data_IF_744641667347
#
_entry.id   IF_744641667347
#
_cell.length_a   1.000
_cell.length_b   1.000
_cell.length_c   1.000
_cell.angle_alpha   90.00
_cell.angle_beta   90.00
_cell.angle_gamma   90.00
#
_symmetry.space_group_name_H-M   'P 1'
#
loop_
_entity.id
_entity.type
_entity.pdbx_description
1 polymer ?
#
# COMPACT_ATOMS: atom_id res chain seq x y z
N UNK A 1 -0.09 12.51 11.45
CA UNK A 1 1.05 11.80 12.16
C UNK A 1 0.23 12.39 13.64
N UNK A 2 0.80 11.57 14.75
CA UNK A 2 0.76 11.94 16.25
C UNK A 2 1.08 13.53 16.76
N UNK A 3 2.24 14.02 15.68
CA UNK A 3 2.54 15.46 15.51
C UNK A 3 1.36 16.62 14.92
N UNK A 4 0.37 15.90 14.07
CA UNK A 4 -0.97 16.65 13.69
C UNK A 4 -0.22 17.45 11.58
N UNK A 5 1.58 16.34 11.47
CA UNK A 5 1.75 16.92 9.83
C UNK A 5 0.30 15.57 9.41
N UNK A 6 0.47 15.87 8.01
CA UNK A 6 -0.62 15.56 6.58
C UNK A 6 0.67 14.60 6.03
N UNK A 7 0.05 13.26 6.07
CA UNK A 7 1.02 12.33 4.64
C UNK A 7 0.47 11.87 4.14
N UNK A 8 0.62 11.52 2.70
CA UNK A 8 -0.51 10.72 1.74
C UNK A 8 -0.07 9.51 2.25
N UNK A 9 -0.80 8.11 2.32
CA UNK A 9 -1.03 7.23 2.39
C UNK A 9 -1.56 6.43 1.33
N UNK A 10 -2.41 6.62 0.65
CA UNK A 10 -3.19 6.06 0.09
C UNK A 10 -3.29 6.70 -0.95
N UNK A 11 -3.33 5.84 -2.22
CA UNK A 11 -3.38 6.01 -4.05
C UNK A 11 -4.38 5.35 -4.61
N UNK A 12 -5.27 6.06 -5.71
CA UNK A 12 -6.03 5.62 -6.49
C UNK A 12 -5.66 6.64 -7.85
N UNK A 13 -5.19 5.57 -8.68
CA UNK A 13 -5.02 6.08 -10.17
C UNK A 13 -5.21 5.61 -11.26
N UNK A 14 -5.81 6.01 -12.08
CA UNK A 14 -6.96 5.71 -13.32
C UNK A 14 -5.69 5.95 -14.62
N UNK A 15 -5.27 5.34 -15.12
CA UNK A 15 -4.01 5.56 -16.17
C UNK A 15 -4.95 4.57 -17.62
N UNK A 16 -4.83 5.21 -18.74
CA UNK A 16 -5.07 5.63 -19.78
C UNK A 16 -4.39 5.37 -20.35
N UNK A 17 -2.78 5.79 -20.52
CA UNK A 17 -1.92 5.82 -21.16
C UNK A 17 -0.76 4.42 -21.17
N UNK A 18 -0.20 3.73 -19.95
CA UNK A 18 0.47 2.83 -20.14
C UNK A 18 -0.47 1.11 -20.93
N UNK A 19 -1.69 1.30 -20.69
CA UNK A 19 -2.57 0.13 -21.71
C UNK A 19 -1.83 0.50 -23.59
N UNK A 20 -1.95 1.95 -23.70
CA UNK A 20 -1.57 1.93 -24.68
C UNK A 20 0.12 1.50 -25.38
N UNK A 21 1.08 2.00 -24.44
CA UNK A 21 2.07 1.87 -24.80
C UNK A 21 2.61 0.56 -24.46
N UNK A 22 1.87 -0.25 -24.26
CA UNK A 22 2.03 -1.72 -24.17
C UNK A 22 1.66 -2.44 -24.71
N UNK A 23 0.73 -1.80 -25.49
CA UNK A 23 -0.49 -2.41 -26.23
C UNK A 23 -1.16 -3.73 -25.62
N UNK A 24 -1.92 -3.09 -24.83
CA UNK A 24 -2.82 -4.07 -23.85
C UNK A 24 -4.50 -3.80 -24.61
N UNK A 25 -4.61 -5.12 -25.09
CA UNK A 25 -6.37 -5.51 -25.19
C UNK A 25 -6.81 -6.85 -24.74
N UNK A 26 -7.83 -6.63 -24.54
CA UNK A 26 -9.28 -8.00 -24.44
C UNK A 26 -9.96 -8.03 -24.86
N UNK A 27 -10.48 -9.62 -25.36
CA UNK A 27 -11.46 -9.90 -26.01
C UNK A 27 -12.65 -9.95 -25.51
N UNK A 28 -13.55 -8.48 -25.56
CA UNK A 28 -14.84 -8.52 -25.33
C UNK A 28 -15.96 -8.95 -25.81
N UNK A 29 -16.77 -9.19 -25.62
CA UNK A 29 -18.51 -10.24 -25.27
C UNK A 29 -18.94 -10.15 -26.80
N UNK A 30 -18.94 -9.29 -27.04
CA UNK A 30 -19.56 -8.93 -28.99
C UNK A 30 -18.08 -9.34 -29.61
N UNK A 31 -16.95 -9.84 -29.48
CA UNK A 31 -15.77 -9.93 -30.30
C UNK A 31 -14.59 -8.79 -30.65
N UNK A 32 -15.13 -7.59 -30.31
CA UNK A 32 -14.28 -6.53 -30.38
C UNK A 32 -12.90 -6.32 -29.05
N UNK A 33 -12.05 -5.93 -29.45
CA UNK A 33 -10.31 -5.71 -28.97
C UNK A 33 -10.33 -4.51 -28.43
N UNK A 34 -11.42 -3.86 -27.52
CA UNK A 34 -10.84 -2.52 -26.46
C UNK A 34 -9.84 -2.89 -25.83
N UNK A 35 -9.42 -1.35 -25.51
CA UNK A 35 -7.98 -1.56 -24.82
C UNK A 35 -8.44 -2.03 -23.17
N UNK A 36 -8.04 -1.99 -22.18
CA UNK A 36 -8.59 -1.92 -21.00
C UNK A 36 -7.83 -0.67 -20.27
N UNK A 37 -8.25 -0.15 -18.93
CA UNK A 37 -8.17 0.68 -18.39
C UNK A 37 -7.37 0.56 -17.14
N UNK A 38 -5.88 0.79 -17.06
CA UNK A 38 -5.48 0.71 -16.03
C UNK A 38 -5.58 1.37 -14.43
N UNK A 39 -5.97 0.55 -13.39
CA UNK A 39 -6.15 1.60 -12.17
C UNK A 39 -4.46 1.42 -10.81
N UNK A 40 -4.23 1.69 -10.83
CA UNK A 40 -2.78 1.81 -10.01
C UNK A 40 -2.99 2.20 -8.67
N UNK A 41 -2.61 1.33 -7.65
CA UNK A 41 -3.30 1.55 -6.09
C UNK A 41 -2.66 1.33 -5.02
N UNK A 42 -2.06 1.88 -4.43
CA UNK A 42 -1.79 1.82 -2.99
C UNK A 42 -2.60 1.93 -1.78
N UNK A 43 -2.90 0.80 -0.88
CA UNK A 43 -3.80 1.52 0.29
C UNK A 43 -2.70 1.82 1.76
N UNK A 44 -1.26 0.94 1.39
CA UNK A 44 -0.15 1.20 2.25
C UNK A 44 0.57 2.33 1.62
N UNK A 45 1.01 3.53 2.03
CA UNK A 45 1.84 3.77 0.63
C UNK A 45 3.27 2.84 0.65
N UNK A 46 4.74 3.61 1.05
CA UNK A 46 5.47 2.99 1.23
C UNK A 46 5.70 2.07 2.37
N UNK A 47 6.81 0.89 2.71
CA UNK A 47 6.26 0.13 3.78
C UNK A 47 7.15 0.89 4.55
N UNK A 48 8.35 1.69 4.38
CA UNK A 48 9.01 2.70 5.14
C UNK A 48 8.22 3.67 5.98
N UNK A 49 7.57 4.17 5.33
CA UNK A 49 6.33 5.34 5.98
C UNK A 49 5.56 4.96 6.59
N UNK A 50 4.94 3.58 6.45
CA UNK A 50 3.99 2.92 7.10
C UNK A 50 4.40 2.46 8.86
N UNK A 51 5.95 1.71 8.51
CA UNK A 51 6.47 2.00 9.81
C UNK A 51 6.93 3.01 10.61
N UNK A 52 7.43 4.14 9.72
CA UNK A 52 7.99 5.26 10.56
C UNK A 52 6.62 5.82 11.84
N UNK A 53 5.00 6.05 10.17
CA UNK A 53 4.15 6.38 11.38
C UNK A 53 3.37 5.26 12.55
N UNK A 54 3.88 3.82 11.92
CA UNK A 54 3.26 3.26 13.07
C UNK A 54 4.07 3.13 14.84
N UNK A 55 5.69 3.36 14.05
CA UNK A 55 6.62 3.70 15.11
C UNK A 55 6.26 4.85 16.16
N UNK A 56 5.60 6.20 15.45
CA UNK A 56 5.36 7.22 16.03
C UNK A 56 3.73 7.08 16.99
N UNK A 57 3.17 6.70 16.30
CA UNK A 57 1.77 6.24 16.54
C UNK A 57 1.08 5.63 18.13
N UNK A 58 2.58 4.28 18.13
CA UNK A 58 3.19 3.74 19.51
C UNK A 58 3.78 3.42 20.60
N UNK A 59 4.56 5.11 19.78
CA UNK A 59 5.66 5.04 20.69
C UNK A 59 7.00 4.31 20.99
N UNK A 60 6.70 3.31 20.00
CA UNK A 60 7.92 1.84 20.05
C UNK A 60 7.38 1.02 21.06
N UNK A 61 6.26 0.80 21.22
CA UNK A 61 5.52 0.07 21.94
C UNK A 61 4.60 -0.59 21.25
N UNK A 62 4.89 -1.50 20.24
CA UNK A 62 3.85 -1.99 19.18
C UNK A 62 3.01 -3.03 19.74
N UNK A 63 1.45 -3.35 19.24
CA UNK A 63 0.73 -4.45 19.64
C UNK A 63 1.41 -5.30 19.50
N UNK A 64 0.72 -6.51 20.42
CA UNK A 64 1.71 -8.02 20.52
C UNK A 64 2.11 -8.95 19.21
N UNK A 65 1.13 -8.26 17.87
CA UNK A 65 1.31 -8.90 16.33
C UNK A 65 2.12 -8.41 15.84
N UNK A 66 2.66 -7.26 16.20
CA UNK A 66 3.54 -6.40 15.23
C UNK A 66 5.30 -6.61 15.62
N UNK A 67 5.35 -6.57 17.61
CA UNK A 67 6.44 -6.68 17.98
C UNK A 67 7.50 -7.34 17.24
N UNK A 68 8.77 -6.72 17.35
CA UNK A 68 9.62 -7.28 16.81
C UNK A 68 10.14 -8.84 17.92
N UNK A 69 10.06 -8.21 18.89
CA UNK A 69 10.25 -10.09 19.97
C UNK A 69 8.69 -9.68 21.04
N UNK A 70 7.94 -10.58 20.84
CA UNK A 70 6.99 -10.72 21.63
C UNK A 70 6.74 -11.23 22.74
N UNK A 71 7.87 -11.87 23.31
CA UNK A 71 7.81 -13.21 24.85
C UNK A 71 9.51 -12.77 24.79
N UNK A 72 10.05 -12.64 25.73
CA UNK A 72 11.41 -12.81 26.28
C UNK A 72 11.17 -13.67 27.84
N UNK A 73 12.01 -14.82 28.10
CA UNK A 73 11.53 -15.80 29.21
C UNK A 73 13.00 -15.75 29.88
N UNK A 74 13.21 -15.38 31.29
CA UNK A 74 14.60 -15.03 32.11
C UNK A 74 14.11 -16.17 33.19
N UNK A 75 14.96 -17.11 33.32
CA UNK A 75 14.81 -17.77 34.22
C UNK A 75 15.81 -17.58 35.86
N UNK A 76 15.21 -17.92 36.81
CA UNK A 76 15.50 -17.87 37.96
C UNK A 76 16.97 -18.06 38.46
#
# INVERSE_FOLDING_TARGET
>A
DAAGREFTLSTVQADFHQPAAFGLDYRAADGSRPRPVMVHRSVLGSLERVLALLTEVHGGAFPAWLAPVQVGVVPV
#
